data_IF_883587739931
#
_entry.id   IF_883587739931
#
_cell.length_a   1.000
_cell.length_b   1.000
_cell.length_c   1.000
_cell.angle_alpha   90.00
_cell.angle_beta   90.00
_cell.angle_gamma   90.00
#
_symmetry.space_group_name_H-M   'P 1'
#
loop_
_entity.id
_entity.type
_entity.pdbx_description
1 polymer ?
#
# COMPACT_ATOMS: atom_id res chain seq x y z
N UNK A 1 5.82 -19.82 -34.34
CA UNK A 1 5.43 -19.03 -34.10
C UNK A 1 5.00 -17.90 -32.65
N UNK A 2 5.81 -17.09 -32.54
CA UNK A 2 6.93 -16.65 -32.71
C UNK A 2 8.01 -16.78 -31.69
N UNK A 3 9.55 -17.09 -31.70
CA UNK A 3 10.51 -17.20 -30.86
C UNK A 3 11.20 -15.17 -31.24
N UNK A 4 11.19 -14.43 -30.41
CA UNK A 4 11.99 -13.47 -30.15
C UNK A 4 12.21 -12.65 -28.87
N UNK A 5 13.37 -12.40 -28.75
CA UNK A 5 14.60 -11.98 -29.23
C UNK A 5 15.42 -12.03 -28.03
N UNK A 6 16.44 -12.83 -28.17
CA UNK A 6 17.85 -12.48 -27.06
C UNK A 6 18.62 -10.88 -27.57
N UNK A 7 18.37 -9.86 -26.89
CA UNK A 7 19.46 -8.77 -26.98
C UNK A 7 20.67 -8.36 -26.03
N UNK A 8 21.50 -8.89 -25.81
CA UNK A 8 22.85 -8.43 -24.84
C UNK A 8 23.81 -8.32 -26.22
N UNK A 9 24.48 -6.55 -25.55
CA UNK A 9 25.91 -6.32 -25.97
C UNK A 9 26.41 -6.09 -24.62
N UNK A 10 27.62 -6.59 -24.04
CA UNK A 10 28.45 -5.88 -25.15
C UNK A 10 30.03 -6.97 -24.94
N UNK A 11 31.10 -6.90 -25.89
CA UNK A 11 32.08 -7.29 -25.84
C UNK A 11 33.20 -6.14 -25.25
N UNK A 12 33.93 -6.51 -24.18
CA UNK A 12 35.18 -5.57 -23.65
C UNK A 12 35.73 -6.08 -22.86
N UNK A 13 37.14 -7.11 -22.69
CA UNK A 13 37.72 -7.30 -21.99
C UNK A 13 37.88 -7.03 -20.30
N UNK A 14 38.47 -8.19 -19.61
CA UNK A 14 39.34 -8.61 -18.01
C UNK A 14 39.00 -7.20 -17.74
N UNK A 15 37.75 -7.62 -16.60
CA UNK A 15 38.00 -7.47 -14.72
C UNK A 15 37.19 -8.66 -14.52
N UNK A 16 37.77 -9.26 -13.58
CA UNK A 16 36.69 -10.24 -12.65
C UNK A 16 35.86 -9.21 -11.64
N UNK A 17 34.79 -9.06 -12.01
CA UNK A 17 33.98 -8.34 -11.22
C UNK A 17 33.06 -9.33 -11.04
N UNK A 18 32.67 -10.17 -9.87
CA UNK A 18 31.14 -11.09 -9.97
C UNK A 18 30.10 -10.29 -9.63
N UNK A 19 29.76 -9.47 -10.45
CA UNK A 19 28.41 -8.45 -10.86
C UNK A 19 27.34 -9.66 -10.57
N UNK A 20 27.26 -10.62 -9.41
CA UNK A 20 26.18 -11.03 -9.56
C UNK A 20 24.59 -10.36 -9.11
N UNK A 21 24.42 -10.15 -10.77
CA UNK A 21 23.18 -9.30 -10.93
C UNK A 21 21.95 -9.90 -10.38
N UNK A 22 21.47 -9.73 -9.30
CA UNK A 22 20.43 -10.09 -8.35
C UNK A 22 18.82 -9.57 -9.19
N UNK A 23 18.16 -10.43 -10.13
CA UNK A 23 17.12 -10.11 -10.58
C UNK A 23 15.87 -10.50 -9.75
N UNK A 24 14.93 -9.65 -9.46
CA UNK A 24 14.03 -9.61 -8.51
C UNK A 24 12.89 -10.15 -9.94
N UNK A 25 11.77 -11.39 -9.81
CA UNK A 25 10.69 -11.67 -10.41
C UNK A 25 9.51 -11.77 -9.28
N UNK A 26 8.56 -10.54 -9.44
CA UNK A 26 7.12 -11.19 -9.17
C UNK A 26 6.39 -11.48 -9.83
N UNK A 27 5.63 -13.20 -9.13
CA UNK A 27 4.76 -13.51 -10.07
C UNK A 27 3.22 -13.50 -9.04
N UNK A 28 2.02 -13.64 -9.74
CA UNK A 28 0.77 -13.44 -9.00
C UNK A 28 0.10 -14.59 -8.62
N UNK A 29 -0.30 -14.86 -7.17
CA UNK A 29 -0.81 -16.09 -6.92
C UNK A 29 -2.44 -15.66 -6.62
N UNK A 30 -2.97 -16.40 -7.49
CA UNK A 30 -4.83 -16.79 -6.71
C UNK A 30 -4.77 -16.78 -5.90
N UNK A 31 -5.53 -15.49 -4.63
CA UNK A 31 -5.45 -15.91 -2.92
C UNK A 31 -6.53 -16.88 -3.00
N UNK A 32 -7.53 -16.85 -4.03
CA UNK A 32 -8.86 -17.68 -3.80
C UNK A 32 -8.29 -19.39 -3.03
N UNK A 33 -7.42 -19.59 -4.05
CA UNK A 33 -6.73 -20.97 -4.14
C UNK A 33 -5.60 -21.14 -2.94
N UNK A 34 -5.66 -20.31 -1.55
CA UNK A 34 -4.71 -19.95 -0.57
C UNK A 34 -6.23 -21.03 0.17
N UNK A 35 -5.62 -21.49 1.36
CA UNK A 35 -6.35 -21.57 2.62
C UNK A 35 -6.21 -20.50 3.21
N UNK A 36 -8.28 -19.98 3.47
CA UNK A 36 -8.21 -18.80 4.65
C UNK A 36 -9.95 -19.51 5.55
N UNK A 37 -9.87 -18.49 6.43
CA UNK A 37 -11.66 -18.68 6.86
C UNK A 37 -12.09 -18.35 5.61
N UNK A 38 -13.73 -18.74 5.63
CA UNK A 38 -14.47 -18.93 4.55
C UNK A 38 -15.36 -17.26 4.22
N UNK A 39 -15.15 -16.94 5.38
CA UNK A 39 -14.87 -15.41 5.00
C UNK A 39 -14.74 -14.41 4.60
N UNK A 40 -13.09 -14.50 4.50
CA UNK A 40 -12.10 -13.98 4.02
C UNK A 40 -11.95 -14.45 1.88
N UNK A 41 -12.36 -15.88 2.01
CA UNK A 41 -12.67 -16.54 0.86
C UNK A 41 -13.94 -16.10 0.01
N UNK A 42 -14.95 -15.63 0.86
CA UNK A 42 -16.19 -14.87 0.51
C UNK A 42 -15.81 -13.57 -0.06
N UNK A 43 -15.40 -12.51 0.25
CA UNK A 43 -14.46 -11.07 0.54
C UNK A 43 -13.90 -10.95 -1.01
N UNK A 44 -12.98 -12.29 -1.16
CA UNK A 44 -11.95 -11.90 -2.32
C UNK A 44 -12.88 -12.45 -3.49
N UNK A 45 -13.40 -13.51 -3.32
CA UNK A 45 -14.07 -13.92 -4.71
C UNK A 45 -15.52 -13.82 -5.02
N UNK A 46 -16.32 -13.49 -3.95
CA UNK A 46 -17.74 -13.07 -3.91
C UNK A 46 -18.29 -12.39 -2.89
N UNK A 47 -17.77 -10.72 -3.01
CA UNK A 47 -17.75 -9.75 -2.53
C UNK A 47 -19.32 -9.32 -1.96
N UNK A 48 -20.61 -9.97 -2.99
CA UNK A 48 -21.73 -9.62 -2.62
C UNK A 48 -22.14 -10.55 -1.72
N UNK A 49 -21.88 -11.35 -1.52
CA UNK A 49 -21.95 -12.49 0.00
C UNK A 49 -21.62 -11.51 1.43
N UNK A 50 -21.07 -11.01 0.62
CA UNK A 50 -20.38 -9.95 2.81
C UNK A 50 -20.72 -8.61 2.81
N UNK A 51 -21.69 -7.93 1.44
CA UNK A 51 -22.27 -6.56 1.47
C UNK A 51 -22.68 -5.84 2.09
N UNK A 52 -23.33 -6.70 3.14
CA UNK A 52 -24.19 -6.14 4.66
C UNK A 52 -23.67 -5.46 5.64
N UNK A 53 -22.10 -6.62 5.34
CA UNK A 53 -21.08 -6.26 6.41
C UNK A 53 -19.91 -5.28 6.23
N UNK A 54 -19.73 -5.53 4.57
CA UNK A 54 -18.60 -4.81 4.35
C UNK A 54 -18.82 -4.07 2.95
N UNK A 55 -19.86 -3.21 3.19
CA UNK A 55 -20.79 -2.89 2.25
C UNK A 55 -19.84 -1.98 0.55
N UNK A 56 -18.78 -1.82 1.15
CA UNK A 56 -17.97 -0.89 0.57
C UNK A 56 -17.14 -1.85 -0.60
N UNK A 57 -16.66 -2.38 -1.73
CA UNK A 57 -15.93 -2.82 -2.29
C UNK A 57 -14.75 -2.07 -3.00
N UNK A 58 -13.73 -1.99 -2.71
CA UNK A 58 -12.14 -1.65 -3.21
C UNK A 58 -12.04 -1.71 -4.90
N UNK A 59 -12.51 -2.69 -5.13
CA UNK A 59 -13.05 -3.31 -6.95
C UNK A 59 -13.54 -1.86 -7.70
N UNK A 60 -14.49 -1.72 -6.96
CA UNK A 60 -15.63 -0.94 -7.59
C UNK A 60 -15.53 0.75 -7.63
N UNK A 61 -15.07 1.61 -8.31
CA UNK A 61 -15.01 2.77 -8.57
C UNK A 61 -15.88 3.94 -7.81
N UNK A 62 -16.98 3.34 -8.03
CA UNK A 62 -18.16 4.35 -6.97
C UNK A 62 -18.09 3.74 -4.97
N UNK A 63 -17.19 2.98 -5.03
CA UNK A 63 -16.71 2.37 -3.82
C UNK A 63 -16.36 3.69 -3.25
N UNK A 64 -15.43 4.01 -4.05
CA UNK A 64 -14.14 4.92 -3.23
C UNK A 64 -15.07 6.55 -3.92
N UNK A 65 -16.12 6.92 -4.59
CA UNK A 65 -16.88 7.84 -4.60
C UNK A 65 -17.53 8.07 -3.05
N UNK A 66 -18.15 7.26 -2.74
CA UNK A 66 -19.07 6.95 -1.56
C UNK A 66 -18.52 7.44 -0.71
N UNK A 67 -17.02 6.37 -0.37
CA UNK A 67 -16.34 6.54 0.79
C UNK A 67 -15.76 8.45 0.72
N UNK A 68 -15.05 8.36 -0.33
CA UNK A 68 -15.03 10.06 0.01
C UNK A 68 -16.20 11.39 0.39
N UNK A 69 -16.87 10.93 -0.31
CA UNK A 69 -18.32 11.59 -0.02
C UNK A 69 -18.58 11.55 1.54
N UNK A 70 -18.73 10.65 2.05
CA UNK A 70 -19.06 10.41 3.21
C UNK A 70 -17.76 10.75 4.27
N UNK A 71 -16.76 10.89 3.70
CA UNK A 71 -15.95 10.94 4.95
C UNK A 71 -15.59 12.92 5.24
N UNK A 72 -15.98 13.62 3.72
CA UNK A 72 -15.99 14.70 3.63
C UNK A 72 -16.92 15.82 4.26
N UNK A 73 -17.87 14.96 5.22
CA UNK A 73 -18.77 15.11 5.65
C UNK A 73 -18.33 15.11 7.35
N UNK A 74 -17.13 14.48 7.91
CA UNK A 74 -16.42 14.30 9.00
C UNK A 74 -15.58 15.54 9.11
N UNK A 75 -15.80 16.12 10.46
CA UNK A 75 -15.94 17.30 10.95
C UNK A 75 -14.55 17.57 12.01
N UNK A 76 -13.55 16.69 11.99
CA UNK A 76 -12.27 16.56 12.73
C UNK A 76 -11.56 18.08 12.33
N UNK A 77 -10.90 18.27 13.32
CA UNK A 77 -9.79 19.31 13.54
C UNK A 77 -8.44 18.92 12.48
N UNK A 78 -8.63 18.91 11.24
CA UNK A 78 -7.79 18.39 10.83
C UNK A 78 -6.75 19.23 10.82
N UNK A 79 -6.32 20.53 10.97
CA UNK A 79 -5.35 20.89 11.39
C UNK A 79 -4.51 20.79 12.32
N UNK A 80 -5.06 20.53 13.68
CA UNK A 80 -4.73 20.02 14.64
C UNK A 80 -4.23 18.82 14.98
N UNK A 81 -4.68 17.85 13.80
CA UNK A 81 -4.42 16.29 13.47
C UNK A 81 -2.95 16.96 13.05
N UNK A 82 -2.87 17.34 11.85
CA UNK A 82 -1.59 17.91 11.04
C UNK A 82 -0.38 18.20 11.94
N UNK A 83 -0.58 19.24 12.98
CA UNK A 83 0.24 19.74 13.80
C UNK A 83 0.95 18.88 14.79
N UNK A 84 -0.01 18.09 14.94
CA UNK A 84 0.12 17.05 16.63
C UNK A 84 1.53 16.15 15.57
N UNK A 85 0.79 15.52 14.43
CA UNK A 85 1.37 14.71 13.78
C UNK A 85 3.07 15.33 13.28
N UNK A 86 3.06 16.36 12.69
CA UNK A 86 4.49 17.47 12.76
C UNK A 86 5.43 17.56 13.87
N UNK A 87 4.55 17.70 15.21
CA UNK A 87 5.52 17.82 16.00
C UNK A 87 6.33 16.76 16.57
N UNK A 88 5.69 15.14 16.59
CA UNK A 88 5.34 14.32 16.67
C UNK A 88 6.92 13.61 15.50
N UNK A 89 6.65 13.90 14.75
CA UNK A 89 7.52 13.45 13.66
C UNK A 89 8.90 14.10 13.24
N UNK A 90 8.92 15.34 14.04
CA UNK A 90 10.11 16.09 13.85
C UNK A 90 10.84 15.97 15.00
N UNK A 91 10.15 15.18 16.20
CA UNK A 91 11.06 15.07 17.24
C UNK A 91 11.79 13.42 17.29
N UNK A 92 11.32 12.97 15.73
CA UNK A 92 11.76 11.24 15.88
C UNK A 92 12.66 11.40 14.84
N UNK A 93 12.93 12.69 14.14
CA UNK A 93 13.42 12.92 13.34
C UNK A 93 12.99 12.35 11.59
N UNK A 94 11.90 12.33 11.45
CA UNK A 94 11.04 11.76 10.25
C UNK A 94 11.76 12.82 8.85
N UNK A 95 11.68 11.75 7.53
CA UNK A 95 11.96 12.37 7.02
C UNK A 95 11.53 13.91 6.44
N UNK A 96 11.94 14.63 5.42
CA UNK A 96 10.79 15.97 4.66
C UNK A 96 10.49 15.07 3.97
N UNK A 97 10.11 13.83 3.16
CA UNK A 97 8.48 13.58 2.46
C UNK A 97 7.60 13.59 3.12
N UNK A 98 8.03 12.69 4.64
CA UNK A 98 6.68 12.46 5.68
C UNK A 98 6.48 13.48 6.18
N UNK A 99 7.34 14.44 6.44
CA UNK A 99 6.46 16.03 6.68
C UNK A 99 5.67 16.70 5.49
N UNK A 100 6.10 16.65 4.63
CA UNK A 100 5.25 17.14 3.35
C UNK A 100 4.21 16.23 2.77
N UNK A 101 3.88 14.85 3.40
CA UNK A 101 2.89 14.18 3.63
C UNK A 101 2.01 14.13 4.41
N UNK A 102 2.35 15.02 5.94
CA UNK A 102 1.46 15.31 7.06
C UNK A 102 0.99 16.73 6.55
N UNK A 103 1.40 17.65 6.23
CA UNK A 103 1.26 19.07 5.84
C UNK A 103 -0.29 18.65 4.60
N UNK A 104 -0.34 17.66 3.78
CA UNK A 104 -1.42 17.15 3.14
C UNK A 104 -2.52 17.03 3.68
N UNK A 105 -2.20 16.58 5.14
CA UNK A 105 -3.50 15.87 5.51
C UNK A 105 -4.47 16.95 6.59
N UNK A 106 -3.83 18.46 6.29
CA UNK A 106 -4.65 19.55 6.24
C UNK A 106 -5.48 20.48 5.40
N UNK A 107 -4.99 19.81 4.64
CA UNK A 107 -5.99 20.31 2.97
C UNK A 107 -7.61 19.37 3.78
N UNK A 108 -8.38 20.48 3.17
CA UNK A 108 -9.57 19.34 3.09
C UNK A 108 -9.91 18.84 2.00
N UNK A 109 -9.06 18.81 0.88
CA UNK A 109 -9.24 18.36 -0.26
C UNK A 109 -8.41 16.71 -0.05
N UNK A 110 -8.15 16.50 0.55
CA UNK A 110 -7.30 15.29 1.05
C UNK A 110 -7.57 14.39 1.35
N UNK A 111 -7.44 13.20 1.45
CA UNK A 111 -7.72 11.54 2.15
C UNK A 111 -6.55 10.97 2.38
N UNK A 112 -6.51 9.79 3.36
CA UNK A 112 -5.96 8.89 3.78
C UNK A 112 -6.10 7.83 3.88
N UNK A 113 -5.42 6.70 3.52
CA UNK A 113 -5.60 4.96 3.61
C UNK A 113 -4.88 5.13 4.75
N UNK A 114 -5.73 4.28 5.28
CA UNK A 114 -5.08 4.37 6.80
C UNK A 114 -5.23 2.85 7.18
N UNK A 115 -3.87 2.25 7.56
CA UNK A 115 -3.71 0.52 8.08
C UNK A 115 -2.89 0.64 8.82
N UNK A 116 -2.99 -0.37 9.87
CA UNK A 116 -2.16 -0.60 11.48
C UNK A 116 -1.81 -1.67 11.47
N UNK A 117 -0.85 -1.73 12.41
CA UNK A 117 0.15 -3.08 13.21
C UNK A 117 0.43 -3.13 14.14
N UNK A 118 0.67 -3.96 14.91
CA UNK A 118 1.27 -4.02 16.10
C UNK A 118 2.88 -3.28 16.05
N UNK A 119 3.47 -2.85 16.80
CA UNK A 119 4.46 -2.90 17.24
C UNK A 119 5.44 -4.11 17.52
N UNK A 120 5.78 -4.66 17.18
CA UNK A 120 6.75 -6.04 17.05
C UNK A 120 8.04 -5.78 17.30
N UNK A 121 8.90 -6.17 18.14
CA UNK A 121 10.70 -6.10 18.21
C UNK A 121 11.03 -6.59 16.56
N UNK A 122 11.55 -5.61 16.51
CA UNK A 122 12.07 -5.99 15.15
C UNK A 122 11.53 -5.82 14.01
N UNK A 123 10.65 -4.95 13.59
CA UNK A 123 9.39 -4.41 12.63
C UNK A 123 8.13 -5.54 12.86
N UNK A 124 8.12 -6.62 13.44
CA UNK A 124 7.07 -7.53 14.24
C UNK A 124 7.40 -8.59 12.65
N UNK A 125 5.90 -8.95 12.21
CA UNK A 125 5.90 -10.03 11.09
C UNK A 125 6.20 -9.49 9.98
N UNK A 126 6.69 -10.50 8.61
CA UNK A 126 6.77 -10.06 7.53
C UNK A 126 5.45 -9.02 7.23
N UNK A 127 4.52 -9.32 7.38
CA UNK A 127 2.97 -8.86 6.62
C UNK A 127 3.37 -7.32 6.74
N UNK A 128 4.03 -6.59 7.92
CA UNK A 128 4.06 -5.22 8.13
C UNK A 128 5.02 -4.49 7.42
N UNK A 129 5.90 -4.84 6.27
CA UNK A 129 6.38 -4.51 4.98
C UNK A 129 6.29 -4.63 4.17
#
# INVERSE_FOLDING_TARGET
RLIGSIWCPLRGKDVHERNDIVSLRVDKIDLARLRGHGLFADYIAHPDRVRDFLPDDPRESESWHRAIEREQECHGDRSALAAALEEYNRRIGSSPETLRSIALLGDSRSMAVITGQQSGALTGPLYTI
#
